data_IF_007544362548
#
_entry.id   IF_007544362548
#
_cell.length_a   1.000
_cell.length_b   1.000
_cell.length_c   1.000
_cell.angle_alpha   90.00
_cell.angle_beta   90.00
_cell.angle_gamma   90.00
#
_symmetry.space_group_name_H-M   'P 1'
#
loop_
_entity.id
_entity.type
_entity.pdbx_description
1 polymer ?
#
# COMPACT_ATOMS: atom_id res chain seq x y z
N UNK A 1 -5.01 10.52 -10.70
CA UNK A 1 -5.57 9.44 -10.91
C UNK A 1 -7.00 9.30 -10.02
N UNK A 2 -8.03 10.15 -9.76
CA UNK A 2 -9.16 10.29 -9.21
C UNK A 2 -9.86 8.88 -8.45
N UNK A 3 -9.98 8.92 -7.33
CA UNK A 3 -10.44 7.47 -6.82
C UNK A 3 -12.10 7.91 -7.02
N UNK A 4 -13.16 6.77 -7.69
CA UNK A 4 -14.54 6.67 -7.80
C UNK A 4 -14.80 6.25 -6.16
N UNK A 5 -15.69 6.51 -6.03
CA UNK A 5 -16.61 6.61 -4.56
C UNK A 5 -16.80 4.98 -4.70
N UNK A 6 -17.12 4.13 -6.11
CA UNK A 6 -17.47 2.36 -6.11
C UNK A 6 -16.10 1.98 -5.33
N UNK A 7 -14.85 2.31 -5.74
CA UNK A 7 -13.47 2.17 -5.60
C UNK A 7 -12.85 2.09 -3.90
N UNK A 8 -13.02 3.03 -3.52
CA UNK A 8 -13.22 3.49 -1.81
C UNK A 8 -13.91 2.67 -1.45
N UNK A 9 -15.18 2.49 -1.37
CA UNK A 9 -16.30 1.49 -0.73
C UNK A 9 -16.11 0.84 -1.01
N UNK A 10 -15.54 -0.22 -2.01
CA UNK A 10 -14.80 -1.81 -1.95
C UNK A 10 -13.82 -1.80 -1.12
N UNK A 11 -12.52 -0.90 -1.05
CA UNK A 11 -11.49 -0.87 -0.56
C UNK A 11 -11.31 -1.07 1.03
N UNK A 12 -10.57 -2.16 1.83
CA UNK A 12 -10.48 -2.11 3.65
C UNK A 12 -10.18 -0.71 3.47
N UNK A 13 -10.77 0.04 4.89
CA UNK A 13 -10.18 1.35 5.54
C UNK A 13 -9.48 1.42 6.50
N UNK A 14 -8.34 1.67 6.79
CA UNK A 14 -7.32 1.75 7.46
C UNK A 14 -7.40 3.19 8.24
N UNK A 15 -7.50 2.83 9.87
CA UNK A 15 -7.71 4.06 10.66
C UNK A 15 -6.01 5.03 10.61
N UNK A 16 -4.94 4.02 10.31
CA UNK A 16 -3.54 4.27 10.94
C UNK A 16 -2.79 4.08 9.61
N UNK A 17 -1.77 4.69 9.25
CA UNK A 17 -0.64 4.11 8.14
C UNK A 17 0.11 2.81 9.00
N UNK A 18 0.09 2.58 10.16
CA UNK A 18 0.73 1.25 10.61
C UNK A 18 -0.05 0.26 10.54
N UNK A 19 -1.56 0.44 10.74
CA UNK A 19 -2.32 -1.26 10.35
C UNK A 19 -2.31 -1.15 9.15
N UNK A 20 -2.60 -0.03 8.09
CA UNK A 20 -2.49 -0.64 7.08
C UNK A 20 -1.09 -1.08 6.11
N UNK A 21 0.36 -1.03 6.57
CA UNK A 21 1.43 -1.29 6.62
C UNK A 21 1.64 -2.98 7.25
N UNK A 22 1.13 -2.74 8.51
CA UNK A 22 0.94 -4.07 8.97
C UNK A 22 0.41 -5.20 7.90
N UNK A 23 -1.16 -4.76 7.69
CA UNK A 23 -2.06 -5.32 7.03
C UNK A 23 -1.21 -5.24 5.06
N UNK A 24 0.34 -4.54 5.11
CA UNK A 24 0.36 -4.91 3.95
C UNK A 24 2.27 -6.10 3.70
N UNK A 25 2.81 -6.12 4.64
CA UNK A 25 3.35 -6.87 5.10
C UNK A 25 3.18 -8.20 5.19
N UNK A 26 1.20 -8.46 6.13
CA UNK A 26 0.75 -9.86 5.93
C UNK A 26 0.18 -10.40 4.98
N UNK A 27 -0.14 -9.26 3.60
CA UNK A 27 -0.56 -9.83 2.30
C UNK A 27 0.54 -10.37 1.25
N UNK A 28 0.16 -11.90 1.09
CA UNK A 28 1.11 -12.83 -0.07
C UNK A 28 1.29 -11.36 -1.23
N UNK A 29 0.96 -10.57 -1.70
CA UNK A 29 0.93 -9.78 -3.10
C UNK A 29 1.46 -8.22 -2.52
N UNK A 30 2.37 -7.46 -2.85
CA UNK A 30 3.19 -6.53 -2.98
C UNK A 30 2.04 -5.66 -3.03
N UNK A 31 1.50 -4.88 -2.07
CA UNK A 31 0.65 -3.95 -1.86
C UNK A 31 1.27 -2.70 -1.02
N UNK A 32 1.05 -1.63 -1.44
CA UNK A 32 1.55 -0.41 -1.04
C UNK A 32 0.54 0.49 -0.16
N UNK A 33 0.59 1.29 1.00
CA UNK A 33 -0.30 2.06 1.43
C UNK A 33 -0.28 3.38 1.02
N UNK A 34 -1.50 3.93 0.75
CA UNK A 34 -1.68 5.21 0.15
C UNK A 34 -2.42 6.16 0.91
N UNK A 35 -2.81 7.30 1.30
CA UNK A 35 -4.04 8.27 1.76
C UNK A 35 -4.72 8.37 0.81
N UNK A 36 -6.02 8.09 0.79
CA UNK A 36 -7.02 8.25 0.20
C UNK A 36 -7.28 10.08 0.01
N UNK A 37 -7.63 10.44 -1.21
CA UNK A 37 -7.71 11.64 -1.26
C UNK A 37 -9.20 12.24 -1.01
N UNK A 38 -10.05 11.35 -0.96
CA UNK A 38 -11.72 11.14 -0.53
C UNK A 38 -11.87 11.10 1.17
N UNK A 39 -11.70 9.91 1.44
CA UNK A 39 -11.80 9.49 2.96
C UNK A 39 -10.85 9.75 3.74
N UNK A 40 -9.68 10.22 3.29
CA UNK A 40 -8.69 10.45 3.93
C UNK A 40 -8.04 9.50 5.02
N UNK A 41 -8.83 8.40 4.70
CA UNK A 41 -7.89 7.31 5.33
C UNK A 41 -7.12 6.73 4.35
N UNK A 42 -6.73 5.49 5.10
CA UNK A 42 -5.06 4.50 4.36
C UNK A 42 -5.77 3.63 3.70
N UNK A 43 -5.67 3.31 2.32
CA UNK A 43 -6.00 2.36 1.57
C UNK A 43 -4.50 1.35 0.93
N UNK A 44 -4.87 0.01 0.80
CA UNK A 44 -3.75 -0.78 0.10
C UNK A 44 -4.19 -0.45 -1.50
N UNK A 45 -2.87 -0.28 -1.82
CA UNK A 45 -3.09 -0.57 -3.65
C UNK A 45 -1.76 -1.50 -4.07
N UNK A 46 -1.90 -2.63 -5.09
CA UNK A 46 -1.64 -3.64 -5.78
C UNK A 46 -1.02 -2.68 -6.93
N UNK A 47 -0.99 -1.26 -7.27
CA UNK A 47 -0.88 -1.11 -8.50
C UNK A 47 0.65 -0.76 -8.15
N UNK A 48 1.82 -1.50 -9.03
CA UNK A 48 2.90 -0.88 -9.28
C UNK A 48 3.24 -0.14 -10.68
N UNK A 49 2.26 -0.21 -11.82
CA UNK A 49 2.68 0.55 -13.30
C UNK A 49 2.45 2.37 -12.71
N UNK A 50 3.62 3.15 -12.91
CA UNK A 50 3.77 4.32 -12.68
C UNK A 50 4.29 4.88 -11.31
N UNK A 51 4.62 3.60 -10.33
CA UNK A 51 4.81 4.34 -8.98
C UNK A 51 6.33 3.52 -9.12
N UNK A 52 7.18 4.44 -8.99
CA UNK A 52 8.77 4.68 -8.49
C UNK A 52 8.79 3.19 -7.62
N UNK A 53 9.44 2.25 -8.12
CA UNK A 53 9.61 1.43 -6.90
C UNK A 53 10.78 1.80 -6.16
N UNK A 54 10.86 2.24 -4.53
CA UNK A 54 11.88 2.23 -4.24
C UNK A 54 12.60 0.86 -4.11
N UNK A 55 13.74 1.38 -4.29
CA UNK A 55 14.65 0.26 -4.61
C UNK A 55 14.70 -0.17 -2.93
N UNK A 56 14.64 -1.97 -3.03
CA UNK A 56 14.44 -2.54 -1.77
C UNK A 56 15.97 -1.81 -1.01
N UNK A 57 15.92 -1.54 0.07
CA UNK A 57 16.98 -1.50 1.05
C UNK A 57 17.86 -2.54 0.85
N UNK A 58 19.43 -2.71 0.11
CA UNK A 58 20.00 -3.48 -0.27
C UNK A 58 19.69 -4.14 1.28
N UNK A 59 18.86 -5.72 0.71
CA UNK A 59 19.29 -6.77 2.03
C UNK A 59 20.44 -7.17 1.98
N UNK A 60 21.58 -6.99 2.60
CA UNK A 60 22.95 -6.89 2.76
C UNK A 60 22.23 -9.30 2.71
N UNK A 61 22.87 -9.76 1.50
CA UNK A 61 23.04 -10.89 1.18
C UNK A 61 23.95 -11.69 2.26
N UNK A 62 23.58 -12.13 3.78
CA UNK A 62 24.37 -12.79 4.66
C UNK A 62 25.03 -14.17 3.81
N UNK A 63 25.89 -13.63 3.37
CA UNK A 63 26.68 -15.10 3.06
C UNK A 63 26.76 -15.96 4.62
N UNK A 64 26.26 -17.32 4.38
CA UNK A 64 27.32 -18.50 5.29
C UNK A 64 27.33 -19.40 4.28
#
# INVERSE_FOLDING_TARGET
MRTRLSVCARKRRFGSEADAMAAAHGARADLRHYRCDRCGAFHLTSRRKGKRIPRPPAVESVAR
#
